data_IF_748886502124
#
_entry.id   IF_748886502124
#
_cell.length_a   1.000
_cell.length_b   1.000
_cell.length_c   1.000
_cell.angle_alpha   90.00
_cell.angle_beta   90.00
_cell.angle_gamma   90.00
#
_symmetry.space_group_name_H-M   'P 1'
#
loop_
_entity.id
_entity.type
_entity.pdbx_description
1 polymer ?
#
# COMPACT_ATOMS: atom_id res chain seq x y z
N UNK A 1 10.47 25.08 15.63
CA UNK A 1 10.38 23.54 14.71
C UNK A 1 10.55 22.36 15.34
N UNK A 2 9.07 21.61 15.56
CA UNK A 2 8.99 20.42 15.93
C UNK A 2 10.17 19.72 15.32
N UNK A 3 10.80 18.25 16.04
CA UNK A 3 11.63 17.38 15.22
C UNK A 3 11.09 16.96 13.93
N UNK A 4 9.68 16.55 14.20
CA UNK A 4 9.25 15.66 13.28
C UNK A 4 9.17 16.66 11.68
N UNK A 5 8.39 18.01 11.98
CA UNK A 5 8.76 18.93 11.03
C UNK A 5 10.14 18.95 10.16
N UNK A 6 10.83 19.22 11.10
CA UNK A 6 12.81 19.56 10.63
C UNK A 6 12.64 18.10 9.73
N UNK A 7 12.10 16.58 10.19
CA UNK A 7 12.28 15.47 9.46
C UNK A 7 11.98 15.45 8.04
N UNK A 8 10.22 16.09 8.04
CA UNK A 8 9.91 16.23 6.62
C UNK A 8 10.60 17.11 5.50
N UNK A 9 10.70 18.20 6.29
CA UNK A 9 11.32 19.66 5.43
C UNK A 9 12.70 18.95 4.70
N UNK A 10 13.64 18.30 5.92
CA UNK A 10 14.87 17.66 5.29
C UNK A 10 14.39 16.72 3.90
N UNK A 11 13.56 16.55 4.05
CA UNK A 11 13.07 15.09 2.53
C UNK A 11 12.71 15.47 1.25
N UNK A 12 13.04 17.34 1.59
CA UNK A 12 12.27 18.15 0.41
C UNK A 12 13.51 18.09 -1.28
N UNK A 13 14.18 18.82 -0.86
CA UNK A 13 15.59 18.59 -1.68
C UNK A 13 16.37 17.13 -1.95
N UNK A 14 15.65 15.90 -1.01
CA UNK A 14 16.70 14.56 -1.39
C UNK A 14 16.45 13.95 -2.95
N UNK A 15 17.22 13.46 -3.11
CA UNK A 15 17.12 12.77 -4.81
C UNK A 15 15.95 11.51 -4.62
N UNK A 16 15.30 11.64 -4.19
CA UNK A 16 14.45 10.04 -3.47
C UNK A 16 14.64 8.88 -4.38
N UNK A 17 14.14 9.30 -5.92
CA UNK A 17 14.41 8.41 -6.83
C UNK A 17 15.64 7.49 -7.10
N UNK A 18 17.17 8.29 -6.53
CA UNK A 18 18.62 7.77 -7.09
C UNK A 18 18.66 6.52 -5.89
N UNK A 19 18.47 7.60 -4.84
CA UNK A 19 18.49 6.96 -2.93
C UNK A 19 17.66 5.29 -3.13
N UNK A 20 16.03 5.39 -3.57
CA UNK A 20 15.65 4.44 -3.74
C UNK A 20 16.23 2.68 -4.97
N UNK A 21 16.53 3.45 -5.90
CA UNK A 21 17.43 2.53 -6.84
C UNK A 21 18.84 2.13 -6.12
N UNK A 22 19.47 3.08 -5.48
CA UNK A 22 20.78 2.44 -4.44
C UNK A 22 20.14 1.57 -3.90
N UNK A 23 18.92 1.84 -3.31
CA UNK A 23 19.31 0.17 -2.15
C UNK A 23 18.55 -0.58 -2.29
N UNK A 24 17.40 -0.31 -3.62
CA UNK A 24 16.90 -1.70 -4.02
C UNK A 24 17.99 -2.56 -4.78
N UNK A 25 18.91 -1.67 -5.34
CA UNK A 25 20.15 -2.86 -6.01
C UNK A 25 20.90 -3.55 -4.69
N UNK A 26 20.92 -2.85 -3.44
CA UNK A 26 22.07 -3.38 -2.72
C UNK A 26 20.64 -4.58 -1.71
N UNK A 27 19.39 -4.28 -1.97
CA UNK A 27 18.43 -5.26 -1.30
C UNK A 27 17.84 -6.70 -2.27
N UNK A 28 18.36 -6.23 -3.96
CA UNK A 28 18.28 -7.53 -5.01
C UNK A 28 19.96 -8.39 -4.86
N UNK A 29 20.88 -7.83 -3.75
CA UNK A 29 21.99 -8.28 -4.17
C UNK A 29 22.08 -9.81 -3.70
N UNK A 30 22.54 -10.81 -4.57
CA UNK A 30 22.48 -12.17 -4.05
C UNK A 30 23.94 -12.94 -3.17
N UNK A 31 24.60 -12.31 -3.05
CA UNK A 31 25.88 -11.75 -2.35
C UNK A 31 25.26 -12.73 -0.40
N UNK A 32 25.91 -14.22 -0.37
CA UNK A 32 25.13 -14.38 0.59
C UNK A 32 25.64 -14.01 2.25
N UNK A 33 26.68 -13.68 2.47
CA UNK A 33 27.28 -13.09 3.32
C UNK A 33 26.92 -11.52 4.21
N UNK A 34 26.53 -10.61 2.79
CA UNK A 34 26.13 -9.55 2.63
C UNK A 34 24.34 -9.52 2.82
N UNK A 35 23.56 -10.00 2.17
CA UNK A 35 22.25 -10.46 2.13
C UNK A 35 21.56 -10.97 3.58
N UNK A 36 22.60 -11.86 3.77
CA UNK A 36 21.99 -12.49 5.32
C UNK A 36 22.56 -11.73 6.37
N UNK A 37 23.99 -11.14 6.44
CA UNK A 37 24.10 -9.67 7.22
C UNK A 37 22.37 -8.67 7.71
N UNK A 38 22.45 -8.27 6.22
CA UNK A 38 21.43 -7.32 5.92
C UNK A 38 19.96 -7.66 6.60
N UNK A 39 19.34 -8.86 6.38
CA UNK A 39 18.28 -9.61 6.92
C UNK A 39 18.17 -10.08 8.16
N UNK A 40 19.48 -10.63 8.78
CA UNK A 40 19.52 -10.16 10.46
C UNK A 40 19.69 -9.41 10.99
N UNK A 41 20.11 -8.21 10.54
CA UNK A 41 20.54 -6.49 11.32
C UNK A 41 18.62 -6.40 11.32
N UNK A 42 17.88 -6.48 9.93
CA UNK A 42 16.86 -6.05 9.56
C UNK A 42 15.89 -6.26 10.85
N UNK A 43 15.73 -7.96 11.22
CA UNK A 43 15.03 -8.75 11.55
C UNK A 43 15.70 -8.24 13.22
N UNK A 44 16.12 -8.32 13.97
CA UNK A 44 17.15 -7.59 15.21
C UNK A 44 16.15 -5.92 15.34
N UNK A 45 16.28 -4.92 14.11
CA UNK A 45 16.23 -3.65 14.36
C UNK A 45 15.00 -3.03 14.87
N UNK A 46 14.28 -4.62 13.70
CA UNK A 46 12.76 -4.24 13.25
C UNK A 46 11.62 -5.27 14.03
N UNK A 47 12.19 -6.18 15.05
CA UNK A 47 11.58 -7.47 15.68
C UNK A 47 10.30 -7.89 14.49
N UNK A 48 11.44 -8.42 13.31
CA UNK A 48 10.14 -8.61 12.61
C UNK A 48 10.30 -10.37 13.01
N UNK A 49 8.87 -10.93 12.98
CA UNK A 49 8.08 -12.45 13.74
C UNK A 49 8.36 -13.08 12.30
N UNK A 50 9.28 -14.48 12.56
CA UNK A 50 9.46 -15.13 11.22
C UNK A 50 8.86 -16.19 11.29
N UNK A 51 8.06 -16.55 12.73
CA UNK A 51 6.98 -17.53 13.12
C UNK A 51 6.57 -17.92 11.96
N UNK A 52 5.44 -16.54 11.87
CA UNK A 52 4.38 -16.54 10.56
C UNK A 52 4.79 -16.95 9.19
N UNK A 53 5.84 -16.73 8.94
CA UNK A 53 6.65 -17.13 7.58
C UNK A 53 6.75 -18.69 7.07
N UNK A 54 5.89 -18.67 5.73
CA UNK A 54 5.89 -19.76 4.94
C UNK A 54 7.29 -20.64 5.43
N UNK A 55 8.58 -19.62 5.28
CA UNK A 55 9.66 -20.43 4.84
C UNK A 55 10.29 -19.29 6.93
N UNK A 56 10.88 -19.99 7.93
CA UNK A 56 11.33 -19.38 9.12
C UNK A 56 12.55 -18.87 8.79
N UNK A 57 13.51 -19.94 8.05
CA UNK A 57 14.76 -19.51 8.03
C UNK A 57 15.11 -18.28 7.22
N UNK A 58 16.12 -16.98 7.76
CA UNK A 58 15.94 -16.21 7.03
C UNK A 58 17.48 -16.06 5.83
N UNK A 59 18.07 -17.29 6.09
CA UNK A 59 19.09 -17.01 5.39
C UNK A 59 18.53 -17.93 4.10
N UNK A 60 17.48 -18.70 4.10
CA UNK A 60 17.28 -19.36 3.02
C UNK A 60 16.67 -18.27 1.24
N UNK A 61 16.37 -17.41 1.59
CA UNK A 61 15.76 -16.22 0.94
C UNK A 61 17.14 -15.64 -0.03
N UNK A 62 16.79 -15.84 -1.25
CA UNK A 62 17.44 -15.54 -2.44
C UNK A 62 18.33 -13.92 -2.30
N UNK A 63 17.19 -12.93 -1.80
CA UNK A 63 17.81 -11.55 -1.86
C UNK A 63 17.36 -11.31 -0.52
N UNK A 64 17.76 -9.79 0.02
CA UNK A 64 16.48 -9.04 0.90
C UNK A 64 15.03 -8.86 0.92
N UNK A 65 14.99 -8.48 -0.75
CA UNK A 65 13.43 -8.49 -1.09
C UNK A 65 12.66 -9.74 -1.18
N UNK A 66 13.37 -10.87 -1.36
CA UNK A 66 12.88 -11.98 -1.24
C UNK A 66 12.38 -11.88 0.07
N UNK A 67 13.06 -11.98 1.24
CA UNK A 67 13.06 -12.19 2.53
C UNK A 67 11.37 -11.17 2.96
N UNK A 68 11.96 -9.82 2.60
CA UNK A 68 10.95 -8.37 2.97
C UNK A 68 9.52 -9.11 2.18
N UNK A 69 9.32 -9.35 0.84
CA UNK A 69 8.11 -9.67 0.63
C UNK A 69 8.12 -11.53 1.36
N UNK A 70 8.19 -12.11 1.63
CA UNK A 70 8.50 -13.34 2.14
C UNK A 70 6.80 -13.91 2.34
N UNK A 71 6.33 -14.59 2.16
CA UNK A 71 5.39 -15.60 2.14
C UNK A 71 4.99 -15.67 3.43
N UNK A 72 3.40 -15.59 4.18
CA UNK A 72 3.18 -16.54 5.80
C UNK A 72 2.62 -17.58 5.11
N UNK A 73 2.61 -18.62 6.31
CA UNK A 73 1.92 -19.46 6.28
C UNK A 73 0.19 -19.59 6.21
N UNK A 74 -0.47 -20.36 4.97
CA UNK A 74 -1.58 -20.33 4.78
C UNK A 74 -2.53 -20.13 5.82
N UNK A 75 -2.32 -20.45 7.10
CA UNK A 75 -3.32 -20.23 8.46
C UNK A 75 -2.69 -18.75 8.99
N UNK A 76 -1.88 -18.23 8.60
CA UNK A 76 -1.55 -17.00 9.89
C UNK A 76 -2.28 -15.63 9.42
N UNK A 77 -3.46 -15.85 8.48
CA UNK A 77 -4.44 -14.59 7.99
C UNK A 77 -5.67 -15.51 7.85
N UNK A 78 -6.37 -16.05 8.70
CA UNK A 78 -7.54 -16.24 8.29
C UNK A 78 -8.51 -15.25 8.34
N UNK A 79 -9.34 -15.19 7.27
CA UNK A 79 -10.24 -13.69 6.56
C UNK A 79 -11.60 -13.94 7.32
N UNK A 80 -11.56 -12.97 7.79
CA UNK A 80 -13.40 -12.32 8.48
C UNK A 80 -13.98 -12.49 7.39
N UNK A 81 -15.10 -11.92 7.65
CA UNK A 81 -16.47 -11.35 7.03
C UNK A 81 -16.11 -9.89 6.28
N UNK A 82 -17.35 -9.73 5.46
CA UNK A 82 -17.06 -8.53 4.75
C UNK A 82 -15.88 -7.65 4.09
N UNK A 83 -15.86 -6.34 4.15
CA UNK A 83 -14.75 -6.08 3.53
C UNK A 83 -13.53 -6.24 4.73
N UNK A 84 -11.91 -6.58 4.08
CA UNK A 84 -11.39 -7.10 4.43
C UNK A 84 -10.20 -6.13 4.70
N UNK A 85 -8.99 -5.65 5.23
CA UNK A 85 -7.88 -4.81 5.57
C UNK A 85 -7.39 -6.15 4.18
N UNK A 86 -6.70 -4.82 3.48
CA UNK A 86 -5.80 -5.17 2.39
C UNK A 86 -4.63 -5.71 2.83
N UNK A 87 -4.40 -5.03 4.05
CA UNK A 87 -2.36 -5.73 4.60
C UNK A 87 -2.62 -5.40 5.34
N UNK A 88 -1.33 -6.23 6.08
CA UNK A 88 -1.25 -6.11 7.25
C UNK A 88 -0.71 -4.83 7.74
N UNK A 89 -0.95 -4.03 8.91
CA UNK A 89 -0.45 -2.14 9.62
C UNK A 89 -0.92 -1.28 10.49
N UNK A 90 -1.18 -0.49 10.04
CA UNK A 90 -1.63 0.32 11.18
C UNK A 90 -3.15 1.29 10.40
N UNK A 91 -3.98 0.77 10.73
CA UNK A 91 -5.35 1.92 10.15
C UNK A 91 -5.25 3.45 10.22
N UNK A 92 -4.24 4.29 9.15
CA UNK A 92 -4.23 5.53 9.31
C UNK A 92 -5.39 6.25 9.76
N UNK A 93 -6.23 6.50 8.59
CA UNK A 93 -7.27 7.07 8.62
C UNK A 93 -8.68 6.13 7.51
N UNK A 94 -9.17 6.14 8.06
CA UNK A 94 -10.87 6.01 7.44
C UNK A 94 -11.93 6.65 7.61
N UNK A 95 -13.55 6.19 6.58
CA UNK A 95 -14.18 6.97 6.71
C UNK A 95 -14.90 7.09 5.23
N UNK A 96 -16.30 8.04 5.45
CA UNK A 96 -16.85 8.46 4.03
C UNK A 96 -16.03 9.45 3.13
N UNK A 97 -15.62 9.13 2.05
CA UNK A 97 -15.66 9.81 0.91
C UNK A 97 -16.38 11.19 1.33
N UNK A 98 -15.88 11.88 1.18
CA UNK A 98 -17.39 13.26 1.87
C UNK A 98 -16.55 14.53 0.61
N UNK A 99 -17.48 14.71 -0.44
CA UNK A 99 -17.29 16.09 -1.45
C UNK A 99 -15.87 15.37 -2.20
N UNK A 100 -15.75 13.88 -2.60
CA UNK A 100 -14.54 13.51 -2.98
C UNK A 100 -13.14 13.88 -2.37
N UNK A 101 -13.15 14.01 -1.49
CA UNK A 101 -11.98 14.18 -0.27
C UNK A 101 -11.66 13.00 0.68
N UNK A 102 -10.01 12.79 1.02
CA UNK A 102 -10.32 11.85 1.95
C UNK A 102 -9.44 12.29 2.81
N UNK A 103 -9.65 12.15 4.07
CA UNK A 103 -8.48 12.67 5.44
C UNK A 103 -7.14 12.03 5.51
N UNK A 104 -6.59 12.61 5.64
CA UNK A 104 -4.80 11.75 5.81
C UNK A 104 -4.60 12.11 7.28
N UNK A 105 -4.42 13.16 8.15
CA UNK A 105 -4.14 12.96 9.61
C UNK A 105 -4.27 14.44 9.90
N UNK A 106 -4.84 14.52 10.76
CA UNK A 106 -4.73 16.31 11.85
C UNK A 106 -5.93 17.20 11.12
N UNK A 107 -7.01 16.62 10.48
CA UNK A 107 -7.58 17.66 9.45
C UNK A 107 -6.71 17.87 7.88
N UNK A 108 -5.79 17.66 7.72
CA UNK A 108 -5.57 17.64 6.53
C UNK A 108 -6.23 16.83 5.30
N UNK A 109 -6.56 17.47 4.90
CA UNK A 109 -7.23 16.31 3.50
C UNK A 109 -6.61 16.41 2.27
N UNK A 110 -6.42 15.19 1.30
CA UNK A 110 -6.13 15.44 -0.31
C UNK A 110 -7.30 15.22 -1.09
N UNK A 111 -7.67 15.41 -2.42
CA UNK A 111 -8.30 15.06 -3.27
C UNK A 111 -8.39 13.65 -3.75
N UNK A 112 -9.90 12.87 -3.87
CA UNK A 112 -9.30 11.48 -4.66
C UNK A 112 -9.41 12.09 -6.40
N UNK A 113 -9.46 13.14 -6.64
CA UNK A 113 -9.03 12.90 -7.84
C UNK A 113 -7.68 13.36 -7.99
N UNK A 114 -6.74 13.48 -7.55
CA UNK A 114 -5.36 14.05 -7.70
C UNK A 114 -4.62 12.57 -7.15
N UNK A 115 -5.50 12.06 -6.02
CA UNK A 115 -5.05 10.56 -6.09
C UNK A 115 -5.16 9.66 -7.02
N UNK A 116 -5.92 9.55 -7.66
CA UNK A 116 -6.44 9.06 -9.15
C UNK A 116 -5.42 8.95 -9.84
N UNK A 117 -4.57 10.17 -9.84
CA UNK A 117 -3.97 10.36 -11.33
C UNK A 117 -4.45 11.65 -11.56
N UNK A 118 -5.40 12.39 -11.22
CA UNK A 118 -6.11 13.97 -12.07
C UNK A 118 -7.32 13.29 -12.61
N UNK A 119 -7.63 12.38 -12.86
CA UNK A 119 -8.84 11.40 -13.33
C UNK A 119 -10.10 12.11 -12.53
N UNK A 120 -11.00 13.47 -12.73
CA UNK A 120 -12.40 13.75 -12.49
C UNK A 120 -13.46 12.65 -12.19
N UNK A 121 -13.21 11.96 -13.65
CA UNK A 121 -14.55 10.99 -14.27
C UNK A 121 -14.32 9.79 -13.23
N UNK A 122 -12.89 9.47 -13.19
CA UNK A 122 -12.84 8.21 -12.26
C UNK A 122 -13.04 8.05 -11.05
N UNK A 123 -13.07 9.53 -10.37
CA UNK A 123 -13.03 9.94 -9.08
C UNK A 123 -14.40 10.56 -8.43
N UNK A 124 -15.33 10.49 -9.71
CA UNK A 124 -17.08 10.45 -9.17
C UNK A 124 -17.09 9.37 -9.05
N UNK A 125 -16.71 8.10 -9.33
CA UNK A 125 -17.40 6.99 -9.08
C UNK A 125 -17.33 6.82 -7.32
N UNK A 126 -16.75 7.26 -7.13
CA UNK A 126 -16.15 6.84 -5.31
C UNK A 126 -17.12 8.23 -4.77
N UNK A 127 -18.01 8.78 -4.83
CA UNK A 127 -18.09 9.96 -4.11
C UNK A 127 -19.40 9.61 -3.26
N UNK A 128 -19.57 9.23 -2.36
CA UNK A 128 -20.45 9.22 -1.17
C UNK A 128 -20.12 7.67 -0.92
N UNK A 129 -19.59 7.44 -1.64
CA UNK A 129 -18.64 5.97 -0.88
C UNK A 129 -17.67 5.91 0.36
N UNK A 130 -17.04 4.87 0.75
CA UNK A 130 -15.92 4.74 1.62
C UNK A 130 -14.07 4.89 1.53
N UNK A 131 -13.55 5.30 2.20
CA UNK A 131 -12.24 4.63 2.30
C UNK A 131 -11.42 4.39 3.48
N UNK A 132 -10.11 3.42 3.53
CA UNK A 132 -9.48 3.04 4.18
C UNK A 132 -8.08 3.29 4.05
N UNK A 133 -6.70 3.63 4.84
CA UNK A 133 -5.88 3.93 4.80
C UNK A 133 -4.97 2.83 5.34
N UNK A 134 -4.15 1.50 5.28
CA UNK A 134 -3.57 0.99 5.84
C UNK A 134 -2.10 1.52 5.81
N UNK A 135 -1.35 1.73 6.54
CA UNK A 135 -0.16 1.94 6.36
C UNK A 135 1.05 0.74 7.19
N UNK A 136 1.87 -0.08 6.02
CA UNK A 136 2.82 -0.96 6.47
C UNK A 136 4.21 -0.92 7.14
N UNK A 137 4.30 -1.04 8.38
CA UNK A 137 5.54 -0.55 8.93
C UNK A 137 6.72 -1.44 8.41
N UNK A 138 8.23 -0.77 8.42
CA UNK A 138 9.27 -2.46 7.94
C UNK A 138 8.83 -3.67 8.46
N UNK A 139 8.09 -3.92 9.80
CA UNK A 139 8.38 -5.47 10.38
C UNK A 139 6.51 -6.25 9.76
N UNK A 140 6.01 -5.30 9.47
CA UNK A 140 4.59 -6.13 8.40
C UNK A 140 5.08 -6.81 7.48
N UNK A 141 3.99 -7.44 7.17
CA UNK A 141 3.84 -8.53 6.03
C UNK A 141 3.47 -7.36 4.89
N UNK A 142 4.06 -7.67 3.79
CA UNK A 142 4.08 -6.38 2.30
C UNK A 142 3.68 -7.03 0.83
N UNK A 143 2.76 -8.17 1.49
CA UNK A 143 2.14 -8.55 0.04
C UNK A 143 0.58 -8.13 0.57
N UNK A 144 0.07 -7.66 -0.79
CA UNK A 144 -1.39 -6.54 -0.60
C UNK A 144 -2.50 -7.60 -1.34
N UNK A 145 -3.63 -7.74 -0.23
CA UNK A 145 -4.63 -8.44 -0.81
C UNK A 145 -5.82 -8.18 -0.97
N UNK A 146 -6.97 -9.04 -1.79
CA UNK A 146 -8.21 -8.33 -2.14
C UNK A 146 -8.94 -8.29 -0.70
N UNK A 147 -9.73 -6.63 -0.71
CA UNK A 147 -10.75 -6.60 0.66
C UNK A 147 -11.96 -7.41 -0.26
N UNK A 148 -12.44 -7.51 -1.19
CA UNK A 148 -13.47 -7.87 -2.39
C UNK A 148 -13.44 -8.54 -3.02
N UNK A 149 -13.88 -9.27 -3.42
CA UNK A 149 -13.53 -10.35 -4.90
C UNK A 149 -14.01 -8.72 -5.78
N UNK A 150 -12.95 -9.02 -6.96
CA UNK A 150 -13.06 -8.00 -7.98
C UNK A 150 -12.29 -8.14 -9.44
N UNK A 151 -12.89 -7.71 -10.30
CA UNK A 151 -12.15 -7.90 -11.65
C UNK A 151 -11.66 -6.23 -12.41
N UNK A 152 -10.32 -6.18 -12.62
CA UNK A 152 -9.35 -5.39 -13.07
C UNK A 152 -10.08 -4.79 -14.10
N UNK A 153 -10.39 -3.52 -14.53
CA UNK A 153 -10.82 -3.03 -15.29
C UNK A 153 -9.70 -2.02 -15.73
N UNK A 154 -8.87 -1.14 -15.24
CA UNK A 154 -7.28 -0.59 -15.42
C UNK A 154 -6.41 -0.52 -14.70
N UNK A 155 -5.36 -0.43 -14.83
CA UNK A 155 -4.02 0.24 -13.83
C UNK A 155 -3.66 1.40 -14.09
N UNK A 156 -3.34 2.30 -13.61
CA UNK A 156 -2.84 3.69 -13.55
C UNK A 156 -1.91 3.82 -12.49
N UNK A 157 -0.49 3.87 -13.81
CA UNK A 157 0.59 4.56 -12.88
C UNK A 157 0.96 5.65 -13.16
N UNK A 158 1.40 6.65 -11.78
CA UNK A 158 0.99 7.72 -11.57
C UNK A 158 2.76 8.38 -10.77
N UNK A 159 3.70 9.18 -11.88
CA UNK A 159 4.53 9.10 -11.23
C UNK A 159 4.34 10.44 -10.17
N UNK A 160 5.38 10.42 -9.19
CA UNK A 160 5.55 11.36 -8.13
C UNK A 160 6.79 11.25 -7.32
N UNK A 161 7.18 12.00 -6.35
CA UNK A 161 7.81 12.04 -5.07
C UNK A 161 8.09 10.22 -4.59
N UNK A 162 9.05 10.39 -3.48
CA UNK A 162 8.93 9.25 -2.82
C UNK A 162 9.15 9.40 -1.47
N UNK A 163 8.51 10.36 -0.66
CA UNK A 163 8.60 10.89 0.51
C UNK A 163 8.28 9.59 1.65
N UNK A 164 8.70 9.93 2.59
CA UNK A 164 8.36 8.62 3.74
C UNK A 164 6.62 8.81 4.20
N UNK A 165 6.21 7.76 4.36
CA UNK A 165 5.12 7.65 5.29
C UNK A 165 4.66 6.99 6.50
N UNK A 166 5.40 7.87 7.32
CA UNK A 166 5.00 7.76 8.93
C UNK A 166 4.26 8.70 9.18
N UNK A 167 4.29 8.74 10.50
CA UNK A 167 3.17 9.67 11.13
C UNK A 167 4.01 10.89 11.17
N UNK A 168 5.00 11.62 10.87
CA UNK A 168 5.99 12.53 10.87
C UNK A 168 5.34 13.51 9.81
N UNK A 169 5.70 12.71 8.54
CA UNK A 169 4.96 13.13 7.33
C UNK A 169 4.02 13.23 6.75
N UNK A 170 2.78 12.25 7.33
CA UNK A 170 1.51 12.17 7.25
C UNK A 170 0.95 13.31 7.80
N UNK A 171 1.65 14.19 8.69
CA UNK A 171 1.16 15.11 9.33
C UNK A 171 1.72 16.46 9.05
N UNK A 172 2.96 16.06 8.40
CA UNK A 172 2.98 17.74 7.70
C UNK A 172 3.76 17.98 6.51
N UNK A 173 3.62 16.58 5.45
CA UNK A 173 3.74 16.78 4.16
C UNK A 173 2.06 17.00 3.54
N UNK A 174 1.49 17.93 3.25
CA UNK A 174 0.48 18.09 2.28
C UNK A 174 -0.20 17.22 1.08
N UNK A 175 -1.05 16.86 1.02
CA UNK A 175 -1.44 15.82 -0.15
C UNK A 175 -0.26 14.68 -0.20
N UNK A 176 0.12 14.41 1.17
CA UNK A 176 1.91 13.02 0.77
C UNK A 176 1.28 11.83 -0.15
N UNK A 177 0.00 11.33 0.01
CA UNK A 177 -0.47 9.89 -0.50
C UNK A 177 -0.66 10.66 -2.36
N UNK A 178 -1.00 11.66 -2.19
CA UNK A 178 -1.39 12.00 -3.97
C UNK A 178 -0.12 12.79 -4.64
N UNK A 179 0.86 12.78 -3.48
CA UNK A 179 2.51 13.51 -4.07
C UNK A 179 3.23 12.54 -4.23
N UNK A 180 3.31 11.53 -3.76
CA UNK A 180 4.00 9.77 -4.34
C UNK A 180 3.65 9.29 -5.44
N UNK A 181 4.78 8.96 -5.72
CA UNK A 181 4.30 7.59 -7.02
C UNK A 181 3.83 6.71 -6.12
N UNK A 182 2.68 6.38 -7.40
CA UNK A 182 1.65 5.59 -6.85
C UNK A 182 1.03 4.70 -8.08
N UNK A 183 0.57 3.31 -7.83
CA UNK A 183 -0.33 2.34 -8.61
C UNK A 183 -1.50 2.50 -8.30
N UNK A 184 -2.69 3.16 -8.94
CA UNK A 184 -4.25 3.15 -8.51
C UNK A 184 -4.56 1.59 -9.88
N UNK A 185 -5.20 0.59 -8.78
CA UNK A 185 -5.99 -0.56 -9.23
C UNK A 185 -7.34 -0.17 -9.59
N UNK A 186 -7.73 0.06 -10.60
CA UNK A 186 -9.00 -0.02 -10.66
C UNK A 186 -10.45 -1.64 -10.76
N UNK A 187 -10.80 -1.68 -10.22
CA UNK A 187 -12.13 -3.08 -10.15
C UNK A 187 -13.24 -2.89 -9.86
N UNK A 188 -13.62 -3.79 -10.96
CA UNK A 188 -15.37 -3.95 -10.40
C UNK A 188 -15.56 -5.13 -9.21
N UNK A 189 -16.15 -4.16 -8.65
CA UNK A 189 -16.70 -5.46 -8.01
C UNK A 189 -18.08 -5.46 -7.69
N UNK A 190 -18.75 -6.57 -6.98
CA UNK A 190 -20.53 -7.17 -6.95
C UNK A 190 -20.91 -5.60 -6.45
N UNK A 191 -19.98 -4.93 -5.20
CA UNK A 191 -20.67 -3.62 -4.22
C UNK A 191 -20.32 -2.50 -5.65
N UNK A 192 -20.20 -2.85 -7.04
CA UNK A 192 -19.72 -1.71 -7.52
C UNK A 192 -17.97 -1.59 -7.69
N UNK A 193 -17.45 -0.26 -8.04
CA UNK A 193 -16.20 -0.05 -8.60
C UNK A 193 -15.58 0.32 -7.16
N UNK A 194 -14.19 0.16 -7.25
CA UNK A 194 -13.07 -0.25 -6.40
C UNK A 194 -11.45 0.14 -6.76
N UNK A 195 -11.18 0.78 -5.84
CA UNK A 195 -9.62 1.41 -6.40
C UNK A 195 -8.56 0.57 -5.13
N UNK A 196 -7.93 0.10 -5.29
CA UNK A 196 -6.50 0.05 -4.57
C UNK A 196 -5.32 0.81 -5.25
N UNK A 197 -5.11 1.84 -3.91
CA UNK A 197 -4.16 2.30 -3.98
C UNK A 197 -2.40 2.24 -3.56
N UNK A 198 -1.91 1.90 -3.93
CA UNK A 198 0.01 1.68 -3.67
C UNK A 198 0.69 2.46 -3.84
N UNK A 199 0.85 2.84 -2.54
CA UNK A 199 1.70 4.08 -2.67
C UNK A 199 2.80 4.51 -2.26
N UNK A 200 3.55 4.08 -2.88
CA UNK A 200 5.43 4.41 -3.08
C UNK A 200 5.91 5.31 -2.13
N UNK A 201 7.17 5.27 -1.33
CA UNK A 201 7.87 5.98 0.23
C UNK A 201 9.35 5.69 -0.54
N UNK A 202 9.82 6.28 0.28
CA UNK A 202 11.39 6.61 0.52
C UNK A 202 12.07 5.11 1.28
N UNK A 203 12.84 5.01 -0.28
CA UNK A 203 13.42 3.63 -0.40
C UNK A 203 12.58 2.90 -0.52
N UNK A 204 11.47 2.67 -0.97
CA UNK A 204 10.33 1.78 -1.98
C UNK A 204 11.05 1.20 -2.85
N UNK A 205 11.42 0.04 -2.90
CA UNK A 205 12.54 -0.18 -4.44
C UNK A 205 11.76 -0.48 -5.31
N UNK A 206 10.15 -1.10 -5.27
CA UNK A 206 9.52 -1.33 -6.38
C UNK A 206 8.16 -1.70 -5.78
N UNK A 207 7.05 -1.56 -6.96
CA UNK A 207 5.62 -2.07 -6.64
C UNK A 207 5.37 -3.08 -8.02
N UNK A 208 5.11 -4.09 -7.01
CA UNK A 208 4.55 -5.01 -8.21
C UNK A 208 3.36 -5.86 -7.95
N UNK A 209 2.48 -6.16 -9.33
CA UNK A 209 0.96 -6.95 -9.51
C UNK A 209 1.52 -8.54 -10.05
N UNK A 210 0.65 -9.22 -9.62
CA UNK A 210 0.58 -10.75 -9.58
C UNK A 210 0.07 -11.05 -11.30
N UNK A 211 -0.52 -9.95 -12.20
CA UNK A 211 -0.75 -9.60 -13.30
C UNK A 211 0.13 -9.60 -14.43
N UNK A 212 0.94 -8.27 -13.66
CA UNK A 212 2.14 -7.78 -14.18
C UNK A 212 3.61 -7.38 -13.82
N UNK A 213 4.10 -8.18 -12.70
CA UNK A 213 5.37 -8.68 -12.41
C UNK A 213 5.44 -6.58 -11.90
N UNK A 214 6.75 -6.14 -11.96
CA UNK A 214 7.34 -5.73 -11.19
C UNK A 214 6.78 -4.20 -12.27
N UNK A 215 6.01 -3.30 -11.87
CA UNK A 215 5.69 -2.19 -12.36
C UNK A 215 6.54 -0.97 -11.82
N UNK A 216 6.76 -0.56 -10.51
CA UNK A 216 7.62 0.52 -10.57
C UNK A 216 9.64 -0.33 -10.39
N UNK A 217 10.48 0.92 -10.48
CA UNK A 217 9.92 2.37 -10.97
C UNK A 217 9.98 2.08 -12.90
N UNK A 218 9.12 3.19 -13.17
CA UNK A 218 8.69 3.16 -14.56
C UNK A 218 9.93 4.07 -15.04
N UNK A 219 10.36 3.93 -16.40
CA UNK A 219 10.74 5.30 -16.90
C UNK A 219 10.36 6.63 -17.04
N UNK A 220 10.94 7.76 -16.80
CA UNK A 220 10.53 8.87 -17.01
C UNK A 220 9.36 9.44 -18.33
N UNK A 221 7.90 9.95 -17.71
CA UNK A 221 7.15 9.56 -18.63
C UNK A 221 5.67 10.19 -17.36
N UNK A 222 4.51 10.96 -17.88
CA UNK A 222 3.20 11.24 -17.26
C UNK A 222 2.59 10.40 -16.60
N UNK A 223 1.33 10.34 -16.43
CA UNK A 223 0.40 9.52 -16.41
C UNK A 223 0.31 8.51 -17.04
N UNK A 224 0.27 6.80 -16.91
CA UNK A 224 0.07 5.77 -17.46
C UNK A 224 -0.80 5.18 -17.62
N UNK A 225 -1.88 5.05 -18.33
CA UNK A 225 -2.73 4.04 -17.71
C UNK A 225 -2.77 2.57 -18.87
N UNK A 226 -3.20 1.81 -18.44
CA UNK A 226 -2.55 0.36 -18.58
C UNK A 226 -3.79 -0.65 -18.49
N UNK A 227 -4.70 -1.26 -19.55
CA UNK A 227 -6.12 -2.21 -19.59
C UNK A 227 -5.32 -3.17 -20.21
N UNK A 228 -6.02 -4.46 -19.58
CA UNK A 228 -5.95 -5.61 -20.35
C UNK A 228 -6.77 -6.36 -20.91
N UNK A 229 -6.48 -6.91 -22.46
CA UNK A 229 -7.29 -7.87 -23.03
C UNK A 229 -7.96 -8.98 -22.63
N UNK A 230 -7.31 -9.46 -21.74
CA UNK A 230 -7.75 -10.87 -20.71
C UNK A 230 -8.15 -10.26 -19.70
N UNK A 231 -9.91 -10.43 -19.05
CA UNK A 231 -9.74 -10.08 -17.65
C UNK A 231 -9.11 -10.96 -16.60
N UNK A 232 -8.61 -9.84 -15.38
CA UNK A 232 -7.76 -10.40 -14.53
C UNK A 232 -8.99 -10.35 -13.26
N UNK A 233 -9.67 -11.80 -13.38
CA UNK A 233 -10.02 -11.56 -11.73
C UNK A 233 -9.59 -12.11 -10.32
N UNK A 234 -10.17 -11.34 -9.65
CA UNK A 234 -9.33 -11.98 -8.16
C UNK A 234 -10.23 -11.82 -6.85
N UNK A 235 -10.21 -13.16 -6.28
CA UNK A 235 -11.31 -13.73 -5.31
C UNK A 235 -10.95 -12.30 -4.06
N UNK A 236 -12.14 -12.91 -2.89
CA UNK A 236 -11.79 -12.07 -1.85
C UNK A 236 -10.43 -12.67 -0.75
N UNK A 237 -9.74 -11.95 -0.29
CA UNK A 237 -8.18 -12.51 0.04
C UNK A 237 -6.57 -12.87 -0.93
N UNK A 238 -7.21 -12.81 -1.89
CA UNK A 238 -6.53 -13.62 -3.22
C UNK A 238 -5.21 -12.09 -2.82
N UNK A 239 -3.93 -12.62 -3.22
CA UNK A 239 -2.80 -11.57 -3.31
C UNK A 239 -2.93 -10.73 -4.60
N UNK A 240 -2.94 -9.62 -4.46
CA UNK A 240 -2.97 -8.66 -5.50
C UNK A 240 -1.88 -7.99 -6.13
N UNK A 241 -0.56 -7.71 -4.95
CA UNK A 241 0.41 -7.24 -5.29
C UNK A 241 1.33 -7.19 -4.21
N UNK A 242 2.66 -6.63 -4.14
CA UNK A 242 3.42 -6.57 -3.25
C UNK A 242 3.89 -5.18 -3.77
N UNK A 243 5.19 -4.80 -2.18
CA UNK A 243 5.97 -3.80 -2.14
C UNK A 243 6.91 -4.28 -1.75
N UNK A 244 8.29 -3.89 -2.85
CA UNK A 244 9.73 -3.83 -2.07
C UNK A 244 10.10 -2.67 -1.22
N UNK A 245 10.26 -3.27 -0.10
CA UNK A 245 10.39 -2.25 1.01
C UNK A 245 9.63 -0.91 1.36
N UNK A 246 8.79 -1.07 2.32
CA UNK A 246 7.30 -0.22 2.88
C UNK A 246 6.81 1.06 2.33
N UNK A 247 5.62 1.07 2.58
CA UNK A 247 4.45 1.86 1.96
C UNK A 247 2.78 1.89 2.61
N UNK A 248 1.96 2.33 1.90
CA UNK A 248 0.56 2.59 2.16
C UNK A 248 -0.08 1.89 0.95
N UNK A 249 -1.35 1.39 1.34
CA UNK A 249 -2.41 1.09 0.77
C UNK A 249 -3.29 1.84 0.78
N UNK A 250 -4.35 2.79 -0.21
CA UNK A 250 -5.38 3.52 0.04
C UNK A 250 -6.93 2.56 -0.53
N UNK A 251 -7.52 2.49 -0.13
CA UNK A 251 -8.43 1.59 -0.40
C UNK A 251 -9.66 2.51 -0.77
N UNK A 252 -10.17 2.98 -1.97
CA UNK A 252 -11.79 3.71 -2.31
C UNK A 252 -12.63 2.33 -2.71
N UNK A 253 -13.77 2.84 -2.30
CA UNK A 253 -15.19 2.17 -2.09
C UNK A 253 -16.35 2.92 -2.73
N UNK A 254 -17.15 2.36 -3.99
CA UNK A 254 -18.06 3.21 -4.18
C UNK A 254 -19.16 3.42 -3.28
N UNK A 255 -18.91 2.20 -2.76
CA UNK A 255 -20.27 2.27 -1.86
C UNK A 255 -19.75 2.27 0.08
N UNK A 256 -20.79 2.93 0.31
CA UNK A 256 -20.68 2.76 1.97
C UNK A 256 -20.24 1.75 2.59
N UNK A 257 -19.49 1.82 3.66
CA UNK A 257 -19.15 1.03 4.42
C UNK A 257 -19.26 1.47 6.01
N UNK A 258 -20.48 0.32 6.56
CA UNK A 258 -20.51 0.51 7.94
C UNK A 258 -18.61 -0.32 8.34
N UNK A 259 -18.52 0.57 8.85
CA UNK A 259 -16.95 0.01 9.59
C UNK A 259 -17.19 -0.97 11.06
N UNK A 260 -16.26 -1.32 11.32
CA UNK A 260 -16.51 -2.29 12.87
C UNK A 260 -16.65 -1.60 13.76
N UNK A 261 -17.26 -2.00 14.98
CA UNK A 261 -17.06 -1.22 16.23
C UNK A 261 -15.87 -1.32 16.80
N UNK A 262 -15.37 0.21 17.13
CA UNK A 262 -14.04 0.01 18.44
C UNK A 262 -13.02 -0.05 17.17
N UNK A 263 -13.01 -0.04 15.76
CA UNK A 263 -11.75 0.61 15.24
C UNK A 263 -11.65 1.86 15.30
N UNK A 264 -10.08 2.23 15.65
CA UNK A 264 -9.71 3.60 15.70
C UNK A 264 -9.03 3.84 14.58
N UNK A 265 -8.51 5.14 14.29
CA UNK A 265 -7.41 5.52 13.66
C UNK A 265 -6.08 5.21 14.42
N UNK A 266 -5.19 4.71 13.74
CA UNK A 266 -4.15 4.35 14.29
C UNK A 266 -3.54 2.63 14.78
N UNK A 267 -5.11 2.10 14.49
CA UNK A 267 -5.60 0.88 15.07
C UNK A 267 -4.43 -0.11 14.38
N UNK A 268 -3.84 -0.91 15.17
CA UNK A 268 -2.78 -1.94 14.34
C UNK A 268 -4.16 -3.23 13.84
N UNK A 269 -4.02 -3.42 12.22
CA UNK A 269 -4.72 -4.41 11.42
C UNK A 269 -4.05 -5.47 10.94
N UNK A 270 -4.33 -6.50 11.10
CA UNK A 270 -4.21 -7.73 9.69
C UNK A 270 -4.56 -7.72 8.53
N UNK A 271 -4.09 -8.28 7.37
CA UNK A 271 -4.07 -8.98 6.25
C UNK A 271 -5.78 -9.75 6.59
N UNK A 272 -6.88 -9.76 5.77
CA UNK A 272 -7.65 -10.61 5.83
C UNK A 272 -8.82 -10.07 7.28
N UNK A 273 -8.20 -9.66 8.03
CA UNK A 273 -9.27 -9.06 9.73
C UNK A 273 -10.60 -8.01 8.64
N UNK A 274 -11.85 -8.16 9.15
CA UNK A 274 -12.63 -7.73 8.81
C UNK A 274 -12.40 -6.00 9.27
N UNK A 275 -12.64 -5.18 8.06
CA UNK A 275 -12.94 -3.97 8.72
C UNK A 275 -14.23 -3.23 8.44
N UNK A 276 -15.22 -4.16 8.29
CA UNK A 276 -16.83 -3.77 8.34
C UNK A 276 -17.54 -4.26 7.20
N UNK A 277 -18.51 -3.90 7.10
CA UNK A 277 -19.53 -4.58 6.04
C UNK A 277 -20.33 -3.78 4.95
N UNK A 278 -20.34 -3.73 3.72
CA UNK A 278 -21.59 -2.94 3.17
C UNK A 278 -22.65 -2.81 3.88
N UNK A 279 -23.40 -2.10 3.37
CA UNK A 279 -25.63 -2.21 4.32
C UNK A 279 -25.92 -3.24 3.93
N UNK A 280 -26.84 -4.09 4.44
CA UNK A 280 -27.63 -4.58 4.04
C UNK A 280 -28.93 -4.11 2.74
N UNK A 281 -28.61 -4.80 1.69
CA UNK A 281 -30.53 -3.53 1.24
C UNK A 281 -31.44 -3.96 1.57
#
# INVERSE_FOLDING_TARGET
LSLSRLFALIQYPLPHHLLSRLVGRLADCRTPWLKNALVRRFIRQFKVDMSEAANPDPTAYATFNDFFTRELKADARPLGEGVLSPADGRLSQFGPLTAGQLLQAKGHRFSAMDLLGGDGEAARRYLGGSFATVYLSPSDYHRVHMPVAGTLTEMVYVPGRLFSVNAATTEHVPNLFARNERLVCHFDTEHGPMALVLVGAMIVAAIETVWAGQITPLPRGGVQRIRFDTPVHLERGAEMGRFKLGSTVVMALSEPVAFADGLEPGAKVQMGQSLGAFPSS
#
